data_IF_033031491224
#
_entry.id   IF_033031491224
#
_cell.length_a   1.000
_cell.length_b   1.000
_cell.length_c   1.000
_cell.angle_alpha   90.00
_cell.angle_beta   90.00
_cell.angle_gamma   90.00
#
_symmetry.space_group_name_H-M   'P 1'
#
loop_
_entity.id
_entity.type
_entity.pdbx_description
1 polymer ?
#
# COMPACT_ATOMS: atom_id res chain seq x y z
N UNK A 1 42.91 -58.78 23.30
CA UNK A 1 42.26 -59.46 22.27
C UNK A 1 42.38 -58.10 21.34
N UNK A 2 43.06 -57.91 20.21
CA UNK A 2 43.03 -56.25 19.62
C UNK A 2 43.00 -56.71 18.15
N UNK A 3 41.67 -56.40 17.43
CA UNK A 3 41.46 -56.38 16.28
C UNK A 3 41.84 -54.82 15.45
N UNK A 4 42.94 -55.27 14.69
CA UNK A 4 43.50 -54.51 13.60
C UNK A 4 42.61 -53.96 12.88
N UNK A 5 42.65 -52.89 12.68
CA UNK A 5 41.28 -52.34 11.44
C UNK A 5 41.96 -52.17 10.32
N UNK A 6 42.03 -52.64 8.69
CA UNK A 6 41.87 -53.21 7.84
C UNK A 6 42.78 -51.31 6.88
N UNK A 7 43.70 -51.43 7.21
CA UNK A 7 44.78 -49.99 5.99
C UNK A 7 43.70 -49.63 4.65
N UNK A 8 43.18 -48.17 4.68
CA UNK A 8 42.64 -47.71 3.56
C UNK A 8 43.63 -48.22 2.29
N UNK A 9 43.91 -48.17 1.33
CA UNK A 9 44.14 -48.41 -0.15
C UNK A 9 44.54 -47.18 -0.42
N UNK A 10 46.04 -46.77 -0.27
CA UNK A 10 46.63 -45.81 -1.16
C UNK A 10 46.33 -45.03 -2.36
N UNK A 11 46.04 -43.85 -2.18
CA UNK A 11 45.75 -43.62 -4.06
C UNK A 11 47.20 -43.38 -4.67
N UNK A 12 46.94 -44.30 -6.09
CA UNK A 12 48.20 -44.54 -6.09
C UNK A 12 48.62 -42.80 -7.38
N UNK A 13 49.85 -43.08 -7.70
CA UNK A 13 50.45 -41.67 -8.38
C UNK A 13 49.95 -41.06 -9.78
N UNK A 14 49.43 -43.09 -10.47
CA UNK A 14 48.67 -42.43 -11.79
C UNK A 14 47.26 -42.34 -11.38
N UNK A 15 46.60 -42.41 -10.42
CA UNK A 15 45.42 -41.81 -10.16
C UNK A 15 45.60 -40.38 -10.25
N UNK A 16 46.25 -40.22 -9.26
CA UNK A 16 46.75 -38.72 -8.99
C UNK A 16 46.69 -37.84 -10.48
N UNK A 17 47.71 -38.46 -11.05
CA UNK A 17 48.14 -37.47 -12.67
C UNK A 17 46.61 -37.52 -13.55
N UNK A 18 45.67 -38.60 -13.01
CA UNK A 18 45.10 -38.93 -14.31
C UNK A 18 43.40 -37.90 -13.49
N UNK A 19 43.57 -38.01 -12.33
CA UNK A 19 42.67 -36.74 -11.77
C UNK A 19 43.24 -35.06 -11.80
N UNK A 20 44.46 -34.77 -11.64
CA UNK A 20 45.17 -33.80 -12.10
C UNK A 20 44.44 -33.31 -13.65
N UNK A 21 44.89 -34.13 -14.57
CA UNK A 21 44.52 -34.02 -16.06
C UNK A 21 43.42 -33.74 -16.32
N UNK A 22 42.26 -34.87 -15.46
CA UNK A 22 40.37 -34.65 -15.73
C UNK A 22 40.32 -33.14 -15.32
N UNK A 23 40.84 -32.45 -14.61
CA UNK A 23 41.03 -31.04 -13.45
C UNK A 23 41.42 -30.06 -14.43
N UNK A 24 42.50 -30.22 -15.32
CA UNK A 24 43.30 -28.98 -15.84
C UNK A 24 42.14 -29.28 -17.06
N UNK A 25 41.51 -30.23 -17.39
CA UNK A 25 40.75 -30.51 -18.56
C UNK A 25 39.21 -29.94 -18.42
N UNK A 26 38.22 -29.81 -17.02
CA UNK A 26 37.68 -29.52 -17.00
C UNK A 26 37.76 -28.23 -15.83
N UNK A 27 38.46 -27.50 -15.35
CA UNK A 27 38.34 -26.33 -14.61
C UNK A 27 38.24 -24.99 -15.25
N UNK A 28 38.55 -25.37 -16.90
CA UNK A 28 38.27 -23.87 -17.19
C UNK A 28 36.81 -24.06 -17.41
N UNK A 29 36.42 -25.01 -18.17
CA UNK A 29 34.35 -25.14 -18.06
C UNK A 29 33.96 -24.85 -16.92
N UNK A 30 34.48 -25.56 -15.67
CA UNK A 30 33.55 -24.83 -14.47
C UNK A 30 33.62 -24.05 -14.18
N UNK A 31 34.97 -23.21 -14.20
CA UNK A 31 35.01 -22.08 -14.37
C UNK A 31 34.05 -20.59 -14.87
N UNK A 32 34.51 -21.34 -15.93
CA UNK A 32 33.25 -20.63 -17.11
C UNK A 32 31.78 -21.23 -16.72
N UNK A 33 31.36 -21.93 -16.08
CA UNK A 33 29.93 -22.54 -15.86
C UNK A 33 29.51 -21.58 -14.99
N UNK A 34 30.52 -21.65 -13.54
CA UNK A 34 30.44 -20.65 -12.58
C UNK A 34 30.58 -19.12 -12.72
N UNK A 35 31.29 -18.50 -13.49
CA UNK A 35 30.81 -17.15 -14.25
C UNK A 35 29.60 -16.98 -14.75
N UNK A 36 29.37 -18.03 -15.52
CA UNK A 36 28.09 -17.86 -16.41
C UNK A 36 26.76 -17.94 -15.29
N UNK A 37 27.08 -18.76 -14.30
CA UNK A 37 25.91 -18.52 -13.64
C UNK A 37 25.85 -17.90 -12.31
N UNK A 38 26.84 -17.38 -11.87
CA UNK A 38 26.90 -16.07 -10.90
C UNK A 38 27.01 -14.81 -11.91
N UNK A 39 27.00 -14.61 -13.02
CA UNK A 39 26.81 -13.54 -14.04
C UNK A 39 25.20 -14.17 -14.36
N UNK A 40 24.11 -14.11 -14.13
CA UNK A 40 23.29 -14.95 -14.40
C UNK A 40 22.02 -14.90 -13.08
N UNK A 41 22.81 -15.03 -12.08
CA UNK A 41 22.52 -14.57 -10.93
C UNK A 41 22.43 -12.93 -10.77
N UNK A 42 23.32 -12.71 -10.95
CA UNK A 42 23.60 -11.27 -11.13
C UNK A 42 22.60 -10.15 -11.55
N UNK A 43 22.77 -10.82 -12.63
CA UNK A 43 21.52 -10.06 -13.53
C UNK A 43 19.86 -10.15 -13.29
N UNK A 44 19.54 -11.48 -12.84
CA UNK A 44 18.62 -11.89 -12.25
C UNK A 44 18.43 -10.80 -10.48
N UNK A 45 19.32 -10.73 -9.85
CA UNK A 45 19.06 -9.98 -8.21
C UNK A 45 18.67 -8.41 -9.01
N UNK A 46 19.89 -7.88 -10.37
CA UNK A 46 19.57 -6.56 -10.77
C UNK A 46 18.01 -6.36 -11.10
N UNK A 47 17.98 -7.04 -12.54
CA UNK A 47 16.14 -7.40 -12.53
C UNK A 47 15.28 -7.17 -11.45
N UNK A 48 15.42 -8.24 -10.81
CA UNK A 48 14.43 -8.16 -9.20
C UNK A 48 14.60 -6.78 -8.33
N UNK A 49 16.09 -6.49 -8.55
CA UNK A 49 15.96 -4.69 -7.62
C UNK A 49 15.23 -3.80 -8.50
N UNK A 50 15.59 -3.63 -10.05
CA UNK A 50 14.65 -2.69 -10.53
C UNK A 50 13.05 -3.20 -10.68
N UNK A 51 12.91 -4.49 -10.60
CA UNK A 51 11.59 -4.26 -10.44
C UNK A 51 10.76 -4.09 -9.46
N UNK A 52 11.42 -4.42 -8.24
CA UNK A 52 10.78 -3.49 -6.55
C UNK A 52 11.40 -2.56 -7.01
N UNK A 53 11.76 -1.13 -7.63
CA UNK A 53 12.02 0.10 -7.65
C UNK A 53 11.06 0.50 -8.37
N UNK A 54 10.83 0.02 -9.77
CA UNK A 54 9.65 0.13 -10.33
C UNK A 54 8.07 0.10 -9.86
N UNK A 55 7.98 -1.02 -8.65
CA UNK A 55 6.83 -1.44 -8.08
C UNK A 55 6.80 -0.53 -6.60
N UNK A 56 7.88 0.07 -6.19
CA UNK A 56 7.98 0.85 -5.37
C UNK A 56 7.21 2.47 -5.54
N UNK A 57 7.72 2.88 -6.75
CA UNK A 57 7.52 3.94 -7.61
C UNK A 57 6.34 4.07 -7.97
N UNK A 58 5.78 2.72 -8.21
CA UNK A 58 3.93 3.01 -8.91
C UNK A 58 3.23 2.91 -7.59
N UNK A 59 3.46 2.32 -6.27
CA UNK A 59 2.85 2.54 -5.18
C UNK A 59 2.56 3.91 -4.49
N UNK A 60 3.75 4.42 -4.96
CA UNK A 60 3.99 5.79 -4.17
C UNK A 60 3.42 6.45 -4.98
N UNK A 61 3.19 5.94 -6.16
CA UNK A 61 2.22 7.23 -7.31
C UNK A 61 0.85 6.89 -6.86
N UNK A 62 0.37 5.89 -6.51
CA UNK A 62 -0.82 5.29 -6.41
C UNK A 62 -1.48 6.17 -4.91
N UNK A 63 -0.72 5.66 -4.31
CA UNK A 63 -1.03 6.81 -2.84
C UNK A 63 -1.14 8.13 -2.48
N UNK A 64 0.19 8.37 -3.27
CA UNK A 64 -0.27 9.85 -3.36
C UNK A 64 -1.55 10.06 -4.40
N UNK A 65 -1.63 9.45 -5.00
CA UNK A 65 -3.28 9.47 -5.94
C UNK A 65 -4.36 9.53 -5.38
N UNK A 66 -4.33 8.64 -4.13
CA UNK A 66 -5.61 7.88 -3.57
C UNK A 66 -5.38 8.99 -1.96
N UNK A 67 -4.56 9.24 -1.88
CA UNK A 67 -4.69 10.26 -0.79
C UNK A 67 -5.32 11.89 -1.05
N UNK A 68 -4.52 12.20 -2.41
CA UNK A 68 -5.31 13.49 -3.33
C UNK A 68 -6.72 13.39 -3.65
N UNK A 69 -7.35 12.12 -3.92
CA UNK A 69 -8.60 11.94 -3.75
C UNK A 69 -9.36 12.18 -2.87
N UNK A 70 -9.00 11.77 -1.56
CA UNK A 70 -10.01 11.55 -0.65
C UNK A 70 -9.45 12.68 0.12
N UNK A 71 -8.44 13.68 -0.08
CA UNK A 71 -8.34 15.13 0.43
C UNK A 71 -9.61 15.89 -0.45
N UNK A 72 -9.43 15.89 -2.16
CA UNK A 72 -10.44 16.21 -2.88
C UNK A 72 -11.91 16.24 -2.72
N UNK A 73 -12.16 14.88 -2.13
CA UNK A 73 -13.58 14.57 -1.77
C UNK A 73 -14.22 15.44 -0.40
N UNK A 74 -13.13 15.44 0.52
CA UNK A 74 -13.40 15.97 1.45
C UNK A 74 -13.75 17.37 1.99
N UNK A 75 -12.86 18.01 1.34
CA UNK A 75 -12.48 19.72 0.58
C UNK A 75 -13.77 20.01 0.22
N UNK A 76 -14.32 19.41 -1.34
CA UNK A 76 -15.32 19.21 -1.54
C UNK A 76 -16.55 19.21 -0.96
N UNK A 77 -16.80 18.35 -0.01
CA UNK A 77 -17.91 18.07 0.93
C UNK A 77 -17.83 19.65 1.69
N UNK A 78 -16.85 19.26 2.44
CA UNK A 78 -16.91 20.76 3.25
C UNK A 78 -17.18 21.70 2.76
N UNK A 79 -16.73 22.20 1.76
CA UNK A 79 -16.98 23.37 0.94
C UNK A 79 -18.47 23.62 0.72
N UNK A 80 -18.90 22.00 0.03
CA UNK A 80 -20.86 21.65 -0.47
C UNK A 80 -21.45 22.27 0.66
N UNK A 81 -21.17 21.54 2.17
CA UNK A 81 -21.96 21.75 3.32
C UNK A 81 -21.92 23.62 3.52
N UNK A 82 -20.65 24.19 3.30
CA UNK A 82 -20.82 25.54 3.71
C UNK A 82 -21.80 26.05 3.02
N UNK A 83 -21.93 26.15 1.40
CA UNK A 83 -22.77 26.36 0.76
C UNK A 83 -24.03 26.40 1.16
N UNK A 84 -24.65 24.82 1.23
CA UNK A 84 -25.68 24.51 1.80
C UNK A 84 -26.36 25.19 2.70
N UNK A 85 -25.68 25.73 4.32
CA UNK A 85 -26.10 26.27 5.15
C UNK A 85 -26.04 27.39 5.22
N UNK A 86 -25.95 28.59 3.98
CA UNK A 86 -26.08 29.82 3.10
C UNK A 86 -27.52 29.23 2.53
N UNK A 87 -28.20 28.36 2.30
CA UNK A 87 -29.47 28.00 1.53
C UNK A 87 -30.63 28.57 2.04
N UNK A 88 -31.44 29.64 1.70
CA UNK A 88 -32.92 29.37 2.35
C UNK A 88 -33.79 28.92 1.29
N UNK A 89 -33.54 27.97 0.22
CA UNK A 89 -34.18 27.15 -0.89
C UNK A 89 -34.13 26.15 -0.01
N UNK A 90 -35.31 24.96 0.72
CA UNK A 90 -35.55 24.19 0.86
C UNK A 90 -35.31 22.74 -0.06
N UNK A 91 -35.84 22.86 -1.51
CA UNK A 91 -36.06 22.09 -2.18
C UNK A 91 -34.05 22.22 -2.87
N UNK A 92 -33.25 23.24 -3.13
CA UNK A 92 -32.36 23.24 -3.53
C UNK A 92 -30.94 22.87 -2.31
N UNK A 93 -31.46 23.22 -1.13
CA UNK A 93 -31.27 22.54 -0.27
C UNK A 93 -30.77 21.01 0.22
N UNK A 94 -32.06 20.26 0.04
CA UNK A 94 -32.35 18.68 0.45
C UNK A 94 -31.78 17.75 -0.61
N UNK A 95 -31.74 18.45 -2.39
CA UNK A 95 -30.92 18.28 -3.63
C UNK A 95 -29.75 18.32 -3.51
N UNK A 96 -28.69 19.53 -2.88
CA UNK A 96 -27.96 19.49 -2.69
C UNK A 96 -27.20 18.54 -1.52
N UNK A 97 -27.83 18.18 -0.30
CA UNK A 97 -27.68 17.07 0.72
C UNK A 97 -27.21 15.58 -0.15
N UNK A 98 -28.62 15.34 -0.64
CA UNK A 98 -28.39 14.68 -1.28
C UNK A 98 -27.27 13.91 -2.47
N UNK A 99 -26.90 14.80 -3.02
CA UNK A 99 -25.59 14.92 -4.00
C UNK A 99 -24.25 14.83 -3.09
N UNK A 100 -24.01 15.86 -2.30
CA UNK A 100 -23.01 15.56 -1.11
C UNK A 100 -22.80 14.04 -0.45
N UNK A 101 -23.79 13.94 -0.23
CA UNK A 101 -23.94 12.44 0.79
C UNK A 101 -23.37 11.27 -0.03
N UNK A 102 -23.81 11.56 -1.29
CA UNK A 102 -23.46 10.30 -2.39
C UNK A 102 -21.71 10.52 -2.86
N UNK A 103 -21.63 11.61 -3.02
CA UNK A 103 -20.06 12.13 -3.83
C UNK A 103 -19.09 11.62 -2.50
N UNK A 104 -19.27 11.97 -1.08
CA UNK A 104 -18.44 11.43 -0.24
C UNK A 104 -18.60 10.42 0.55
N UNK A 105 -19.54 9.67 0.58
CA UNK A 105 -19.53 7.97 0.90
C UNK A 105 -18.81 6.93 0.45
N UNK A 106 -18.20 7.45 -1.19
CA UNK A 106 -17.50 6.36 -1.56
C UNK A 106 -16.06 7.04 -1.28
N UNK A 107 -15.61 8.08 -1.91
CA UNK A 107 -14.03 8.14 -1.48
C UNK A 107 -13.53 7.95 0.33
N UNK A 108 -14.81 7.72 1.44
CA UNK A 108 -14.19 7.79 2.64
C UNK A 108 -14.46 6.57 2.88
N UNK A 109 -15.11 5.54 2.16
CA UNK A 109 -14.99 3.88 2.42
C UNK A 109 -13.97 3.81 1.61
N UNK A 110 -13.71 3.83 0.73
CA UNK A 110 -12.81 3.06 0.35
C UNK A 110 -11.13 3.98 0.27
N UNK A 111 -11.13 4.80 0.84
CA UNK A 111 -9.99 5.62 1.36
C UNK A 111 -9.91 5.97 2.58
N UNK A 112 -10.28 5.20 3.76
CA UNK A 112 -10.32 5.23 5.18
C UNK A 112 -9.11 4.90 5.80
N UNK A 113 -7.88 3.88 5.18
CA UNK A 113 -7.10 3.73 5.51
C UNK A 113 -6.01 4.61 5.70
N UNK A 114 -6.12 6.15 4.88
CA UNK A 114 -5.67 7.25 4.41
C UNK A 114 -5.98 8.24 5.99
N UNK A 115 -6.59 7.96 6.85
CA UNK A 115 -7.27 8.16 7.92
C UNK A 115 -6.63 8.06 8.91
N UNK A 116 -6.06 8.94 9.59
CA UNK A 116 -5.26 8.58 11.54
C UNK A 116 -6.15 7.98 12.17
N UNK A 117 -5.63 6.73 12.88
CA UNK A 117 -6.51 5.44 13.02
C UNK A 117 -7.04 5.95 14.66
N UNK A 118 -6.95 7.13 15.18
CA UNK A 118 -7.46 7.89 16.01
C UNK A 118 -9.03 8.80 15.78
N UNK A 119 -8.94 9.21 14.44
CA UNK A 119 -9.64 10.25 13.33
C UNK A 119 -10.51 9.31 13.32
N UNK A 120 -10.07 7.66 12.58
CA UNK A 120 -11.47 7.01 11.73
C UNK A 120 -12.62 6.95 12.20
N UNK A 121 -12.25 6.61 13.78
CA UNK A 121 -13.82 6.68 14.55
C UNK A 121 -15.32 8.04 13.37
N UNK A 122 -14.44 9.14 12.50
CA UNK A 122 -15.13 10.22 12.46
C UNK A 122 -15.51 9.94 11.41
N UNK A 123 -15.69 9.00 10.56
CA UNK A 123 -15.65 8.56 9.16
C UNK A 123 -17.23 7.74 9.45
N UNK A 124 -17.52 7.04 10.08
CA UNK A 124 -19.47 6.51 10.45
C UNK A 124 -19.70 7.63 10.78
N UNK A 125 -19.07 8.24 11.56
CA UNK A 125 -20.15 9.52 12.04
C UNK A 125 -20.56 10.51 11.19
N UNK A 126 -19.85 10.73 10.32
CA UNK A 126 -19.83 12.04 8.90
C UNK A 126 -20.75 11.30 8.38
N UNK A 127 -20.51 10.15 8.39
CA UNK A 127 -21.97 9.29 6.99
C UNK A 127 -23.64 9.26 7.41
N UNK A 128 -23.41 9.05 8.98
CA UNK A 128 -24.37 8.93 9.66
C UNK A 128 -25.30 10.62 10.00
N UNK A 129 -24.34 11.62 10.20
CA UNK A 129 -25.08 12.64 10.06
C UNK A 129 -25.40 13.20 9.11
N UNK A 130 -24.73 13.01 7.58
CA UNK A 130 -24.57 13.28 6.44
C UNK A 130 -26.79 12.42 5.90
N UNK A 131 -26.65 11.23 6.85
CA UNK A 131 -28.15 10.89 6.07
C UNK A 131 -29.28 10.98 6.87
N UNK A 132 -28.64 11.27 8.52
CA UNK A 132 -30.02 11.63 9.57
C UNK A 132 -30.31 13.22 9.02
N UNK A 133 -29.59 14.32 8.65
CA UNK A 133 -29.77 15.03 8.10
C UNK A 133 -30.80 15.64 6.49
N UNK A 134 -31.01 14.23 6.09
CA UNK A 134 -31.66 13.93 5.33
C UNK A 134 -33.28 13.45 5.73
N UNK A 135 -33.30 12.87 6.60
CA UNK A 135 -34.33 12.80 7.45
C UNK A 135 -35.51 13.75 8.71
N UNK A 136 -34.44 14.86 8.91
CA UNK A 136 -35.53 15.25 9.64
C UNK A 136 -35.84 17.53 9.22
N UNK A 137 -36.35 17.80 9.75
CA UNK A 137 -36.48 19.05 8.94
C UNK A 137 -35.32 19.97 9.13
N UNK A 138 -35.42 21.35 8.06
CA UNK A 138 -35.15 22.22 7.55
C UNK A 138 -33.81 22.41 8.96
N UNK A 139 -34.13 22.77 9.90
CA UNK A 139 -33.82 23.57 10.72
C UNK A 139 -32.57 22.48 11.85
N UNK A 140 -33.07 21.10 12.02
CA UNK A 140 -32.56 20.23 13.04
C UNK A 140 -31.12 19.57 11.50
N UNK A 141 -31.86 19.71 10.45
CA UNK A 141 -30.32 19.09 9.31
C UNK A 141 -29.39 20.19 9.32
N UNK A 142 -29.65 21.42 9.32
CA UNK A 142 -28.16 22.08 9.76
C UNK A 142 -27.68 22.19 10.88
N UNK A 143 -28.21 22.28 11.83
CA UNK A 143 -27.43 21.59 13.52
C UNK A 143 -26.39 20.53 13.15
N UNK A 144 -27.31 19.35 12.33
CA UNK A 144 -26.19 18.33 12.00
C UNK A 144 -25.29 18.77 11.24
N UNK A 145 -25.58 19.04 10.22
CA UNK A 145 -24.67 19.95 8.99
C UNK A 145 -23.31 20.53 9.63
N UNK A 146 -23.99 21.37 10.22
CA UNK A 146 -22.36 22.11 10.96
C UNK A 146 -21.57 21.26 11.96
N UNK A 147 -22.20 20.33 12.61
CA UNK A 147 -21.31 18.87 13.43
C UNK A 147 -20.77 18.05 11.96
N UNK A 148 -20.97 17.76 11.05
CA UNK A 148 -20.83 17.05 9.70
C UNK A 148 -19.48 17.54 9.48
N UNK A 149 -19.93 19.21 9.26
CA UNK A 149 -18.43 20.12 8.72
C UNK A 149 -17.22 20.37 9.65
N UNK A 150 -17.66 19.89 10.66
CA UNK A 150 -16.70 19.79 11.97
C UNK A 150 -16.06 18.68 11.91
N UNK A 151 -16.20 17.32 11.70
CA UNK A 151 -15.97 16.34 11.70
C UNK A 151 -15.23 16.11 10.65
N UNK A 152 -15.43 16.15 8.86
CA UNK A 152 -14.93 16.68 7.90
C UNK A 152 -13.46 17.30 7.87
N UNK A 153 -13.51 18.66 8.77
CA UNK A 153 -12.64 19.22 9.27
C UNK A 153 -11.24 18.38 9.76
N UNK A 154 -11.79 18.06 11.00
CA UNK A 154 -11.02 16.95 11.85
C UNK A 154 -10.51 16.02 10.53
N UNK A 155 -11.21 15.19 10.08
CA UNK A 155 -10.38 14.15 8.73
C UNK A 155 -9.77 14.67 7.77
N UNK A 156 -9.76 15.87 7.44
CA UNK A 156 -8.79 16.35 6.31
C UNK A 156 -7.47 16.96 7.29
N UNK A 157 -7.53 17.13 8.47
CA UNK A 157 -6.34 17.67 9.33
C UNK A 157 -5.64 16.28 9.86
N UNK A 158 -5.95 15.01 9.62
CA UNK A 158 -5.56 13.66 10.21
C UNK A 158 -5.31 13.00 9.19
N UNK A 159 -5.32 13.49 7.73
CA UNK A 159 -5.07 12.45 6.46
C UNK A 159 -3.80 12.20 6.72
N UNK A 160 -3.48 11.12 6.68
CA UNK A 160 -1.70 10.64 6.23
C UNK A 160 -1.55 9.19 5.64
N UNK A 161 -0.60 9.39 4.83
CA UNK A 161 0.20 8.16 4.28
C UNK A 161 -0.02 6.93 4.94
N UNK A 162 -0.43 5.76 4.54
CA UNK A 162 -0.81 4.39 5.45
C UNK A 162 0.99 4.05 5.53
N UNK A 163 1.63 3.53 6.42
CA UNK A 163 3.07 2.86 6.32
C UNK A 163 2.90 1.64 5.09
N UNK A 164 3.97 1.35 4.21
CA UNK A 164 4.05 0.68 3.65
C UNK A 164 4.36 -0.89 4.30
N UNK A 165 3.34 -1.44 4.90
CA UNK A 165 2.90 -2.16 5.12
C UNK A 165 4.21 -3.70 4.50
N UNK A 166 5.11 -4.36 5.43
CA UNK A 166 6.00 -5.45 4.70
C UNK A 166 5.48 -7.39 4.91
N UNK A 167 4.24 -6.61 5.83
CA UNK A 167 3.79 -8.05 6.05
C UNK A 167 2.58 -8.68 5.59
N UNK A 168 2.87 -9.44 4.29
CA UNK A 168 2.09 -10.40 3.54
C UNK A 168 2.50 -11.28 5.06
N UNK A 169 1.34 -11.60 5.61
CA UNK A 169 1.74 -13.03 6.26
C UNK A 169 1.16 -14.11 5.20
#
# INVERSE_FOLDING_TARGET
MGGAAPGRPGMTAGEIAGALELLERLGTPLAIAGAVSGTMALIKSITTLRRTREFRAHMERERSHNKASLLGALRGCRDTISTMLGMRDADVYYRSLAAVSRMTQGPLLQHEAYVAHDARRLVPAVLTQLMDASTVGHRKSTVMLRVARRHVGNLIRNIDVPPVDPRHD
#
